data_IF_470967945004
#
_entry.id   IF_470967945004
#
_cell.length_a   1.000
_cell.length_b   1.000
_cell.length_c   1.000
_cell.angle_alpha   90.00
_cell.angle_beta   90.00
_cell.angle_gamma   90.00
#
_symmetry.space_group_name_H-M   'P 1'
#
loop_
_entity.id
_entity.type
_entity.pdbx_description
1 polymer ?
#
# COMPACT_ATOMS: atom_id res chain seq x y z
N UNK A 1 1.76 21.72 5.41
CA UNK A 1 2.23 20.38 4.25
C UNK A 1 3.27 20.01 3.87
N UNK A 2 3.44 19.00 5.41
CA UNK A 2 4.87 18.26 4.68
C UNK A 2 5.13 17.19 3.56
N UNK A 3 6.29 17.95 2.75
CA UNK A 3 6.56 16.98 1.76
C UNK A 3 6.80 15.37 2.03
N UNK A 4 6.42 14.53 0.86
CA UNK A 4 6.48 12.98 1.10
C UNK A 4 8.12 12.86 1.09
N UNK A 5 8.50 12.90 2.29
CA UNK A 5 9.95 12.71 2.77
C UNK A 5 10.49 10.89 2.79
N UNK A 6 11.10 11.08 1.22
CA UNK A 6 11.39 10.05 0.61
C UNK A 6 12.38 8.79 1.40
N UNK A 7 12.94 10.00 2.33
CA UNK A 7 13.93 9.61 3.41
C UNK A 7 13.25 8.86 4.80
N UNK A 8 12.63 9.49 4.98
CA UNK A 8 11.36 9.37 6.19
C UNK A 8 10.29 7.72 6.14
N UNK A 9 10.34 7.53 4.72
CA UNK A 9 9.53 6.34 4.22
C UNK A 9 10.61 4.74 4.03
N UNK A 10 11.95 5.35 4.00
CA UNK A 10 13.00 4.27 3.78
C UNK A 10 13.42 4.11 5.37
N UNK A 11 13.72 5.23 5.91
CA UNK A 11 13.86 4.41 7.24
C UNK A 11 12.91 3.83 8.28
N UNK A 12 11.28 4.05 7.77
CA UNK A 12 10.29 3.08 8.37
C UNK A 12 10.87 1.71 7.67
N UNK A 13 10.85 1.21 6.22
CA UNK A 13 11.25 0.37 6.06
C UNK A 13 12.49 -0.12 6.41
N UNK A 14 13.70 0.06 6.63
CA UNK A 14 14.78 0.04 6.33
C UNK A 14 14.44 -0.68 8.46
N UNK A 15 13.72 0.02 9.29
CA UNK A 15 13.79 -0.42 10.72
C UNK A 15 12.99 -1.25 10.75
N UNK A 16 12.73 -2.40 10.17
CA UNK A 16 11.51 -3.09 10.44
C UNK A 16 12.44 -4.13 10.98
N UNK A 17 12.07 -4.93 11.78
CA UNK A 17 13.47 -6.44 12.41
C UNK A 17 12.79 -7.58 11.17
N UNK A 18 13.88 -8.28 10.97
CA UNK A 18 13.50 -9.50 9.86
C UNK A 18 12.27 -10.16 10.37
N UNK A 19 12.40 -10.45 11.52
CA UNK A 19 11.15 -11.19 12.14
C UNK A 19 9.41 -10.53 11.54
N UNK A 20 9.28 -9.74 11.40
CA UNK A 20 8.16 -8.92 10.93
C UNK A 20 7.96 -9.21 9.28
N UNK A 21 9.21 -9.69 8.48
CA UNK A 21 9.26 -10.11 7.05
C UNK A 21 9.20 -11.25 7.18
N UNK A 22 8.99 -12.34 8.27
CA UNK A 22 8.18 -13.89 8.10
C UNK A 22 9.70 -14.63 7.06
N UNK A 23 8.28 -15.09 5.65
CA UNK A 23 9.80 -16.11 5.12
C UNK A 23 9.62 -15.16 3.83
N UNK A 24 9.68 -13.93 3.91
CA UNK A 24 10.05 -12.86 2.66
C UNK A 24 11.57 -13.66 2.26
N UNK A 25 11.55 -13.54 0.56
CA UNK A 25 13.68 -13.68 0.61
C UNK A 25 13.61 -12.68 0.08
N UNK A 26 15.28 -12.27 0.27
CA UNK A 26 15.74 -11.47 -0.17
C UNK A 26 16.64 -11.53 -1.07
N UNK A 27 16.91 -11.00 -2.37
CA UNK A 27 18.11 -12.00 -3.28
C UNK A 27 18.77 -10.22 -3.66
N UNK A 28 20.26 -10.27 -4.13
CA UNK A 28 20.84 -8.95 -4.71
C UNK A 28 21.13 -9.60 -5.92
N UNK A 29 21.08 -8.44 -6.56
CA UNK A 29 21.16 -9.05 -8.25
C UNK A 29 21.75 -7.25 -8.84
N UNK A 30 22.21 -7.26 -9.73
CA UNK A 30 23.31 -6.02 -10.41
C UNK A 30 24.30 -6.19 -10.26
N UNK A 31 24.85 -4.91 -10.49
CA UNK A 31 26.50 -5.31 -10.13
C UNK A 31 27.13 -5.15 -9.22
N UNK A 32 28.69 -5.59 -8.99
CA UNK A 32 28.99 -4.98 -7.45
C UNK A 32 29.34 -3.98 -6.77
N UNK A 33 29.25 -2.67 -8.27
CA UNK A 33 29.08 -1.34 -7.69
C UNK A 33 27.75 -0.71 -7.29
N UNK A 34 26.79 -1.37 -7.97
CA UNK A 34 25.54 -1.19 -7.67
C UNK A 34 24.53 -2.35 -7.44
N UNK A 35 24.68 -2.54 -6.28
CA UNK A 35 23.67 -3.70 -5.70
C UNK A 35 22.49 -3.50 -5.33
N UNK A 36 21.76 -3.78 -6.40
CA UNK A 36 20.34 -3.93 -5.64
C UNK A 36 19.39 -5.18 -5.00
N UNK A 37 18.30 -5.08 -4.10
CA UNK A 37 17.63 -6.13 -4.01
C UNK A 37 16.24 -6.03 -4.23
N UNK A 38 16.20 -7.29 -4.58
CA UNK A 38 14.76 -8.15 -4.89
C UNK A 38 14.20 -8.78 -3.67
N UNK A 39 12.70 -8.86 -3.84
CA UNK A 39 11.92 -9.09 -2.82
C UNK A 39 10.93 -10.00 -3.02
N UNK A 40 10.93 -11.25 -2.84
CA UNK A 40 9.91 -12.64 -2.76
C UNK A 40 8.92 -12.62 -1.52
N UNK A 41 7.69 -12.22 -1.91
CA UNK A 41 6.84 -12.73 -0.30
C UNK A 41 6.43 -13.94 -0.69
N UNK A 42 7.00 -15.12 0.52
CA UNK A 42 6.40 -16.10 0.80
C UNK A 42 5.00 -15.96 1.27
N UNK A 43 4.72 -17.73 1.32
CA UNK A 43 3.13 -17.93 1.21
C UNK A 43 2.96 -17.52 3.18
N UNK A 44 3.60 -17.54 4.23
CA UNK A 44 3.47 -17.30 5.28
C UNK A 44 3.42 -16.08 5.80
N UNK A 45 3.73 -15.10 5.34
CA UNK A 45 3.76 -13.10 5.41
C UNK A 45 2.89 -12.87 4.19
N UNK A 46 2.30 -13.81 3.46
CA UNK A 46 0.85 -13.81 2.83
C UNK A 46 -0.20 -13.74 3.42
N UNK A 47 -0.82 -15.25 4.01
CA UNK A 47 -1.39 -15.84 4.79
C UNK A 47 -1.57 -14.95 5.82
N UNK A 48 -0.70 -14.71 6.62
CA UNK A 48 -0.77 -13.91 8.06
C UNK A 48 -0.76 -12.70 8.08
N UNK A 49 -0.83 -11.94 7.24
CA UNK A 49 -0.21 -10.20 7.15
C UNK A 49 -0.77 -9.34 5.83
N UNK A 50 -1.19 -10.14 4.42
CA UNK A 50 -1.58 -9.59 3.60
C UNK A 50 -3.57 -9.95 3.22
N UNK A 51 -3.13 -11.04 3.63
CA UNK A 51 -4.44 -12.08 2.96
C UNK A 51 -5.24 -12.56 4.27
N UNK A 52 -5.12 -12.01 5.60
CA UNK A 52 -5.36 -12.50 6.72
C UNK A 52 -7.42 -12.85 6.77
N UNK A 53 -7.75 -11.72 5.95
CA UNK A 53 -9.26 -11.67 6.13
C UNK A 53 -9.94 -11.84 4.53
N UNK A 54 -9.02 -12.56 3.50
CA UNK A 54 -9.52 -12.52 2.05
C UNK A 54 -10.04 -14.03 2.30
N UNK A 55 -11.01 -14.10 1.23
CA UNK A 55 -11.19 -16.12 0.64
C UNK A 55 -10.08 -16.83 0.61
N UNK A 56 -10.33 -17.94 1.16
CA UNK A 56 -9.06 -18.71 0.89
C UNK A 56 -8.34 -19.09 -0.60
N UNK A 57 -9.82 -18.99 -1.21
CA UNK A 57 -9.21 -18.88 -3.19
C UNK A 57 -8.52 -17.66 -3.63
N UNK A 58 -8.46 -16.28 -2.77
CA UNK A 58 -7.86 -15.32 -2.87
C UNK A 58 -6.78 -15.53 -2.81
N UNK A 59 -6.54 -15.69 -1.80
CA UNK A 59 -4.87 -16.60 -1.16
C UNK A 59 -4.14 -17.16 -2.43
N UNK A 60 -5.15 -18.35 -2.36
CA UNK A 60 -4.39 -19.78 -3.12
C UNK A 60 -4.39 -18.96 -4.49
N UNK A 61 -4.95 -18.45 -5.43
CA UNK A 61 -4.29 -17.30 -6.41
C UNK A 61 -3.71 -16.46 -6.61
N UNK A 62 -3.11 -15.59 -5.18
CA UNK A 62 -1.74 -14.73 -4.89
C UNK A 62 -0.82 -15.88 -4.93
N UNK A 63 -0.70 -17.15 -4.40
CA UNK A 63 0.30 -17.68 -4.07
C UNK A 63 1.04 -18.09 -5.33
N UNK A 64 -0.11 -18.25 -6.31
CA UNK A 64 0.18 -18.71 -7.64
C UNK A 64 1.19 -17.40 -8.70
N UNK A 65 0.56 -16.15 -8.55
CA UNK A 65 0.76 -15.21 -9.13
C UNK A 65 1.99 -14.41 -8.62
N UNK A 66 2.02 -14.98 -7.01
CA UNK A 66 3.38 -13.62 -6.63
C UNK A 66 4.58 -13.77 -7.92
N UNK A 67 5.24 -12.82 -7.21
CA UNK A 67 6.74 -12.24 -8.72
C UNK A 67 7.42 -11.83 -7.46
N UNK A 68 9.05 -11.74 -7.64
CA UNK A 68 9.87 -10.84 -7.08
C UNK A 68 9.75 -9.48 -7.77
N UNK A 69 9.82 -8.69 -6.90
CA UNK A 69 9.95 -7.33 -7.02
C UNK A 69 11.02 -6.50 -6.25
N UNK A 70 10.97 -5.36 -6.03
CA UNK A 70 11.90 -4.52 -5.11
C UNK A 70 11.38 -3.39 -4.56
N UNK A 71 11.58 -3.12 -3.30
CA UNK A 71 11.71 -1.58 -2.94
C UNK A 71 12.51 -0.55 -3.69
N UNK A 72 13.11 -0.58 -4.07
CA UNK A 72 13.77 0.26 -4.81
C UNK A 72 14.81 1.44 -3.81
N UNK A 73 15.16 0.40 -2.78
CA UNK A 73 15.93 1.33 -1.16
C UNK A 73 17.20 2.13 -2.11
N UNK A 74 17.83 1.37 -2.83
CA UNK A 74 18.93 1.48 -3.06
C UNK A 74 18.50 2.60 -4.01
N UNK A 75 17.75 3.09 -5.15
CA UNK A 75 17.77 4.47 -5.70
C UNK A 75 16.95 5.21 -5.02
N UNK A 76 16.20 5.64 -4.28
CA UNK A 76 15.32 5.75 -3.45
C UNK A 76 16.09 6.64 -2.25
N UNK A 77 17.27 6.27 -2.02
CA UNK A 77 18.44 6.67 -1.44
C UNK A 77 18.80 7.90 -1.74
N UNK A 78 19.16 7.82 -3.08
CA UNK A 78 19.89 8.93 -3.99
C UNK A 78 19.01 10.01 -4.70
N UNK A 79 17.47 9.44 -4.80
CA UNK A 79 16.58 10.08 -5.45
C UNK A 79 15.56 12.12 -4.34
N UNK A 80 16.07 12.74 -5.63
CA UNK A 80 15.21 13.64 -4.82
C UNK A 80 14.00 13.51 -4.28
N UNK A 81 13.58 14.44 -3.23
CA UNK A 81 12.60 14.27 -2.60
C UNK A 81 11.44 15.28 -3.68
N UNK A 82 10.03 14.82 -3.31
CA UNK A 82 9.16 15.45 -4.16
C UNK A 82 8.95 16.47 -3.92
N UNK A 83 8.51 17.84 -4.90
CA UNK A 83 8.31 19.16 -4.33
C UNK A 83 7.04 19.72 -4.22
N UNK A 84 6.60 20.38 -3.60
CA UNK A 84 5.37 21.45 -3.27
C UNK A 84 4.48 21.87 -4.46
N UNK A 85 5.58 22.12 -5.32
CA UNK A 85 4.57 23.07 -6.98
C UNK A 85 4.41 21.28 -7.57
N UNK A 86 4.76 20.34 -7.24
CA UNK A 86 4.48 18.95 -8.46
C UNK A 86 3.65 18.65 -7.46
N UNK A 87 4.27 17.29 -6.52
CA UNK A 87 3.31 16.06 -6.02
C UNK A 87 2.66 17.00 -4.52
N UNK A 88 3.07 17.81 -4.06
CA UNK A 88 2.29 18.78 -2.93
C UNK A 88 0.99 19.60 -3.30
N UNK A 89 1.01 19.59 -4.85
CA UNK A 89 -0.37 20.21 -5.40
C UNK A 89 -1.62 19.35 -5.61
N UNK A 90 -1.09 18.26 -5.59
CA UNK A 90 -2.32 17.06 -6.09
C UNK A 90 -3.25 16.97 -4.73
N UNK A 91 -4.67 16.89 -4.22
CA UNK A 91 -5.05 16.45 -3.28
C UNK A 91 -4.80 15.29 -3.07
N UNK A 92 -4.53 14.32 -1.83
CA UNK A 92 -4.17 12.96 -1.09
C UNK A 92 -4.89 12.70 0.13
N UNK A 93 -5.61 11.53 -0.49
CA UNK A 93 -6.56 11.20 0.42
C UNK A 93 -5.80 9.85 0.86
N UNK A 94 -5.84 9.58 2.23
CA UNK A 94 -5.56 7.97 2.55
C UNK A 94 -7.02 7.12 3.11
N UNK A 95 -6.74 5.58 2.70
CA UNK A 95 -7.39 4.89 3.07
C UNK A 95 -7.19 4.20 3.75
N UNK A 96 -7.24 4.32 5.03
CA UNK A 96 -6.82 3.23 6.28
C UNK A 96 -7.37 1.52 6.36
N UNK A 97 -6.68 0.39 6.35
CA UNK A 97 -7.35 -0.66 5.95
C UNK A 97 -6.64 -0.87 8.03
N UNK A 98 -8.24 -0.65 8.30
CA UNK A 98 -7.75 -1.64 10.14
C UNK A 98 -7.08 -2.38 10.37
N UNK A 99 -7.36 -3.42 9.98
CA UNK A 99 -6.63 -5.15 10.31
C UNK A 99 -5.31 -5.23 9.56
N UNK A 100 -4.77 -4.19 8.90
CA UNK A 100 -3.79 -3.74 7.74
C UNK A 100 -2.58 -3.41 9.20
N UNK A 101 -1.16 -4.26 10.10
CA UNK A 101 -0.64 -4.74 10.97
C UNK A 101 0.79 -4.18 10.17
N UNK A 102 0.68 -3.68 9.27
CA UNK A 102 1.85 -4.07 7.93
C UNK A 102 2.33 -2.03 7.71
N UNK A 103 0.93 -1.45 7.60
CA UNK A 103 1.46 -0.19 7.09
C UNK A 103 1.35 0.69 7.97
N UNK A 104 1.67 1.82 8.83
CA UNK A 104 1.22 3.06 9.66
C UNK A 104 0.70 4.17 8.82
N UNK A 105 -0.29 4.69 9.36
CA UNK A 105 -0.81 6.19 8.71
C UNK A 105 -0.08 6.88 7.88
N UNK A 106 -0.55 7.02 6.87
CA UNK A 106 0.46 8.35 6.34
C UNK A 106 -0.31 9.86 6.33
N UNK A 107 0.65 10.46 7.73
CA UNK A 107 0.35 11.54 8.24
C UNK A 107 0.25 12.75 7.39
N UNK A 108 0.54 12.66 6.10
CA UNK A 108 0.66 14.17 5.37
C UNK A 108 -0.67 13.77 4.54
N UNK A 109 -1.83 13.13 4.57
CA UNK A 109 -2.92 13.05 3.59
C UNK A 109 -3.98 14.18 3.85
N UNK A 110 -4.75 15.05 3.68
CA UNK A 110 -5.91 15.84 3.49
C UNK A 110 -7.15 15.41 4.09
N UNK A 111 -7.35 14.44 3.88
CA UNK A 111 -8.34 13.47 4.30
C UNK A 111 -8.10 12.35 4.38
N UNK A 112 -8.35 11.47 5.44
CA UNK A 112 -8.25 10.01 5.89
C UNK A 112 -9.54 9.33 6.07
N UNK A 113 -10.05 8.10 5.35
CA UNK A 113 -10.78 7.11 5.36
C UNK A 113 -10.60 6.17 5.94
N UNK A 114 -11.58 5.34 6.62
CA UNK A 114 -11.06 4.08 7.60
C UNK A 114 -12.19 2.74 6.52
N UNK A 115 -11.71 1.50 6.66
CA UNK A 115 -12.43 0.49 6.09
C UNK A 115 -12.44 -0.21 7.52
N UNK A 116 -12.89 -0.40 7.85
CA UNK A 116 -13.33 -1.45 8.78
C UNK A 116 -13.56 -3.13 8.47
N UNK A 117 -12.04 -4.03 9.27
CA UNK A 117 -12.30 -5.08 9.12
C UNK A 117 -11.49 -5.73 7.38
N UNK A 118 -11.02 -4.69 6.94
CA UNK A 118 -10.10 -4.45 5.60
C UNK A 118 -8.66 -5.11 6.21
N UNK A 119 -8.22 -5.92 5.66
CA UNK A 119 -6.82 -6.10 5.70
C UNK A 119 -5.79 -5.96 4.63
N UNK A 120 -4.42 -5.95 3.95
CA UNK A 120 -3.95 -5.19 3.26
C UNK A 120 -4.20 -4.98 2.02
N UNK A 121 -5.05 -6.16 1.68
CA UNK A 121 -5.67 -6.76 0.37
C UNK A 121 -7.27 -6.12 0.70
N UNK A 122 -7.46 -4.89 0.80
CA UNK A 122 -9.27 -4.56 1.02
C UNK A 122 -10.18 -4.20 -0.11
N UNK A 123 -9.58 -4.74 -1.64
CA UNK A 123 -10.31 -4.88 -2.65
C UNK A 123 -10.39 -6.50 -3.01
N UNK A 124 -10.38 -7.19 -2.16
CA UNK A 124 -10.61 -8.82 -1.76
C UNK A 124 -10.84 -8.74 -0.46
N UNK A 125 -10.52 -8.70 0.77
CA UNK A 125 -11.30 -8.76 1.49
C UNK A 125 -12.69 -7.97 1.72
N UNK A 126 -12.68 -6.90 1.34
CA UNK A 126 -13.66 -5.34 1.78
C UNK A 126 -14.32 -4.55 0.05
N UNK A 127 -14.15 -5.52 -0.92
CA UNK A 127 -14.36 -4.84 -1.87
C UNK A 127 -15.62 -3.93 -2.04
N UNK A 128 -17.02 -4.04 -1.58
CA UNK A 128 -18.04 -3.10 -1.47
C UNK A 128 -17.88 -1.83 -0.90
N UNK A 129 -16.86 -1.78 0.49
CA UNK A 129 -16.71 -1.02 1.16
C UNK A 129 -15.62 0.34 0.48
N UNK A 130 -14.35 -0.67 -0.02
CA UNK A 130 -13.86 0.11 -0.96
C UNK A 130 -14.50 0.56 -2.42
N UNK A 131 -15.09 0.11 -2.70
CA UNK A 131 -16.03 0.50 -4.05
C UNK A 131 -16.81 1.86 -3.60
N UNK A 132 -17.63 1.33 -2.43
CA UNK A 132 -18.06 3.14 -1.82
C UNK A 132 -17.40 4.03 -1.27
N UNK A 133 -15.94 3.86 -0.76
CA UNK A 133 -15.29 4.84 -0.30
C UNK A 133 -14.91 5.13 -1.41
N UNK A 134 -14.39 4.86 -2.44
CA UNK A 134 -14.06 6.03 -3.73
C UNK A 134 -15.26 6.53 -4.16
N UNK A 135 -16.27 5.80 -4.24
CA UNK A 135 -17.60 6.27 -5.15
C UNK A 135 -17.81 7.68 -4.41
N UNK A 136 -17.47 7.57 -3.36
CA UNK A 136 -18.07 9.01 -2.01
C UNK A 136 -16.74 10.07 -2.05
N UNK A 137 -15.71 9.52 -2.62
CA UNK A 137 -14.14 10.22 -2.62
C UNK A 137 -14.55 11.40 -4.29
N UNK A 138 -14.76 10.72 -4.83
CA UNK A 138 -14.91 10.89 -6.01
C UNK A 138 -16.06 12.16 -6.70
N UNK A 139 -17.59 11.54 -5.80
CA UNK A 139 -18.29 12.34 -5.77
C UNK A 139 -17.96 13.80 -5.04
N UNK A 140 -16.90 13.48 -4.24
CA UNK A 140 -16.62 14.78 -3.16
C UNK A 140 -15.89 16.21 -4.05
N UNK A 141 -14.80 15.08 -5.02
CA UNK A 141 -13.94 15.66 -5.40
C UNK A 141 -13.80 16.14 -6.63
N UNK A 142 -14.51 15.32 -7.58
CA UNK A 142 -14.94 15.39 -9.29
C UNK A 142 -15.93 16.22 -9.18
N UNK A 143 -16.26 16.99 -9.80
CA UNK A 143 -17.82 17.99 -10.25
C UNK A 143 -18.83 17.29 -11.34
N UNK A 144 -17.59 16.25 -11.96
CA UNK A 144 -18.50 15.63 -13.55
C UNK A 144 -18.82 14.49 -13.30
N UNK A 145 -18.94 13.34 -11.98
CA UNK A 145 -19.27 12.43 -11.50
C UNK A 145 -20.00 12.77 -9.91
N UNK A 146 -21.55 13.10 -10.21
CA UNK A 146 -22.85 12.63 -10.07
C UNK A 146 -23.19 11.25 -9.72
N UNK A 147 -22.43 10.37 -9.13
CA UNK A 147 -22.67 8.94 -9.59
C UNK A 147 -23.76 9.07 -7.93
N UNK A 148 -25.09 8.80 -8.27
CA UNK A 148 -25.92 8.50 -7.22
C UNK A 148 -25.41 7.52 -6.41
N UNK A 149 -24.35 7.25 -4.85
CA UNK A 149 -24.18 6.57 -4.05
C UNK A 149 -25.31 5.10 -3.60
N UNK A 150 -26.42 5.84 -3.34
CA UNK A 150 -27.78 4.76 -3.66
C UNK A 150 -27.74 3.60 -3.93
N UNK A 151 -27.49 3.59 -4.89
CA UNK A 151 -27.82 2.46 -6.20
C UNK A 151 -26.66 1.64 -6.09
N UNK A 152 -25.56 1.27 -5.61
CA UNK A 152 -24.51 0.72 -5.50
C UNK A 152 -24.21 0.08 -4.36
N UNK A 153 -24.61 0.58 -3.06
CA UNK A 153 -24.67 0.53 -1.56
C UNK A 153 -25.53 -0.59 -0.83
N UNK A 154 -26.24 -1.12 -2.11
CA UNK A 154 -27.65 -1.78 -1.11
C UNK A 154 -27.23 -3.41 -1.95
#
# INVERSE_FOLDING_TARGET
MSICNISGHLFSLKGRTPESWLDTKFESYGTPEMPLTSMLFGPKILASKLYQLCPIQDFTLATILVRPGSLFLEDLAHANNFSNEGYGSVTRIFVVCNEDTQYQRNTNAEEVKEIKGADHMAMLSKPRELCCCLLEIANRHCNALKIDSLYICH
#
